data_IF_799580360884
#
_entry.id   IF_799580360884
#
_cell.length_a   1.000
_cell.length_b   1.000
_cell.length_c   1.000
_cell.angle_alpha   90.00
_cell.angle_beta   90.00
_cell.angle_gamma   90.00
#
_symmetry.space_group_name_H-M   'P 1'
#
loop_
_entity.id
_entity.type
_entity.pdbx_description
1 polymer ?
#
# COMPACT_ATOMS: atom_id res chain seq x y z
N UNK A 1 -9.86 -12.67 9.52
CA UNK A 1 -9.67 -11.21 9.17
C UNK A 1 -8.46 -11.29 8.44
N UNK A 2 -8.07 -10.38 7.85
CA UNK A 2 -6.67 -10.93 6.21
C UNK A 2 -5.91 -10.67 6.85
N UNK A 3 -4.73 -11.84 7.17
CA UNK A 3 -3.34 -12.13 7.76
C UNK A 3 -2.50 -11.29 7.13
N UNK A 4 -2.70 -10.80 5.80
CA UNK A 4 -1.68 -10.05 4.86
C UNK A 4 -2.27 -8.24 4.64
N UNK A 5 -1.01 -7.31 4.54
CA UNK A 5 -1.47 -5.91 4.21
C UNK A 5 -2.22 -6.05 2.68
N UNK A 6 -3.50 -5.37 2.89
CA UNK A 6 -3.96 -5.36 1.31
C UNK A 6 -3.14 -4.29 0.51
N UNK A 7 -2.49 -4.54 -0.18
CA UNK A 7 -2.19 -3.89 -1.51
C UNK A 7 -2.68 -3.13 -2.29
N UNK A 8 -2.16 -1.20 -2.37
CA UNK A 8 -3.13 -0.76 -2.62
C UNK A 8 -3.45 -0.67 -4.46
N UNK A 9 -2.76 -1.38 -5.26
CA UNK A 9 -2.95 -2.06 -6.63
C UNK A 9 -2.84 -2.95 -6.82
N UNK A 10 -3.57 -4.15 -7.41
CA UNK A 10 -3.38 -6.00 -7.08
C UNK A 10 -2.12 -6.32 -8.19
N UNK A 11 -1.08 -6.66 -7.77
CA UNK A 11 0.03 -7.49 -8.62
C UNK A 11 -0.33 -8.37 -9.29
N UNK A 12 0.50 -8.83 -10.13
CA UNK A 12 0.58 -10.20 -11.16
C UNK A 12 0.74 -11.75 -10.23
N UNK A 13 0.56 -12.34 -10.53
CA UNK A 13 0.54 -13.71 -9.57
C UNK A 13 1.83 -14.60 -9.83
N UNK A 14 2.32 -13.81 -10.96
CA UNK A 14 3.68 -14.38 -11.20
C UNK A 14 5.21 -13.77 -10.47
N UNK A 15 4.33 -12.72 -10.52
CA UNK A 15 5.75 -11.36 -9.89
C UNK A 15 6.41 -11.48 -8.09
N UNK A 16 5.54 -12.47 -7.91
CA UNK A 16 6.06 -12.86 -6.01
C UNK A 16 5.84 -14.40 -5.41
N UNK A 17 6.66 -14.29 -5.03
CA UNK A 17 6.70 -15.79 -4.38
C UNK A 17 7.00 -15.60 -3.11
N UNK A 18 6.79 -16.61 -1.94
CA UNK A 18 7.17 -16.56 -0.50
C UNK A 18 8.55 -16.74 -0.34
N UNK A 19 9.59 -15.66 0.34
CA UNK A 19 10.78 -16.37 0.60
C UNK A 19 11.54 -15.22 -0.38
N UNK A 20 10.97 -14.58 -1.09
CA UNK A 20 11.73 -13.80 -1.80
C UNK A 20 12.08 -12.63 -1.28
N UNK A 21 13.10 -12.21 -1.79
CA UNK A 21 13.99 -11.01 -1.16
C UNK A 21 13.64 -9.48 -2.07
N UNK A 22 13.21 -8.36 -1.86
CA UNK A 22 12.87 -7.45 -2.48
C UNK A 22 13.63 -6.35 -2.26
N UNK A 23 13.99 -5.27 -2.92
CA UNK A 23 14.32 -3.71 -2.71
C UNK A 23 13.09 -2.49 -2.58
N UNK A 24 12.31 -3.19 -3.42
CA UNK A 24 10.74 -2.37 -3.20
C UNK A 24 9.28 -3.33 -3.24
N UNK A 25 8.67 -3.23 -2.25
CA UNK A 25 7.69 -4.45 -2.53
C UNK A 25 6.79 -4.03 -3.07
N UNK A 26 6.48 -2.65 -3.98
CA UNK A 26 5.03 -2.47 -4.92
C UNK A 26 6.00 -2.65 -6.17
N UNK A 27 7.23 -3.21 -6.45
CA UNK A 27 8.04 -3.06 -7.51
C UNK A 27 9.12 -4.42 -7.85
N UNK A 28 8.02 -5.61 -7.72
CA UNK A 28 9.45 -6.59 -7.49
C UNK A 28 9.88 -6.66 -8.80
N UNK A 29 9.50 -6.21 -10.13
CA UNK A 29 10.41 -6.45 -11.48
C UNK A 29 10.97 -5.69 -11.32
N UNK A 30 11.97 -4.74 -10.26
CA UNK A 30 13.10 -3.93 -10.69
C UNK A 30 14.10 -4.87 -10.30
N UNK A 31 14.06 -4.96 -9.02
CA UNK A 31 15.40 -5.57 -8.58
C UNK A 31 14.81 -6.86 -7.11
N UNK A 32 15.14 -8.26 -7.71
CA UNK A 32 14.39 -8.89 -6.20
C UNK A 32 15.58 -10.20 -6.23
N UNK A 33 15.90 -11.23 -5.67
CA UNK A 33 16.53 -12.47 -5.22
C UNK A 33 15.60 -13.08 -4.82
N UNK A 34 15.17 -14.27 -5.63
CA UNK A 34 14.59 -15.39 -5.20
C UNK A 34 15.50 -16.90 -4.81
N UNK A 35 15.87 -17.18 -3.81
CA UNK A 35 16.86 -18.91 -3.78
C UNK A 35 16.28 -19.90 -3.94
N UNK A 36 17.09 -20.27 -5.43
CA UNK A 36 17.03 -21.68 -5.97
C UNK A 36 17.06 -22.68 -4.78
N UNK A 37 18.25 -22.05 -4.04
CA UNK A 37 18.16 -23.54 -2.76
C UNK A 37 17.93 -23.22 -1.66
N UNK A 38 17.02 -22.67 -1.74
CA UNK A 38 16.37 -22.27 -0.07
C UNK A 38 14.41 -22.31 -0.58
N UNK A 39 14.24 -22.43 -1.67
CA UNK A 39 12.63 -22.13 -2.02
C UNK A 39 12.08 -23.57 -1.57
N UNK A 40 12.50 -25.17 -1.09
CA UNK A 40 11.81 -25.82 -0.83
C UNK A 40 11.76 -25.75 0.86
N UNK A 41 12.79 -25.43 1.27
CA UNK A 41 12.10 -25.59 2.72
C UNK A 41 11.68 -24.05 3.15
N UNK A 42 11.54 -23.31 2.41
CA UNK A 42 10.66 -22.32 2.44
C UNK A 42 9.05 -22.67 2.50
N UNK A 43 8.74 -23.46 1.35
CA UNK A 43 7.27 -24.00 0.83
C UNK A 43 6.99 -24.73 2.12
N UNK A 44 8.26 -25.82 2.28
CA UNK A 44 7.70 -26.64 3.17
C UNK A 44 6.94 -26.28 4.66
N UNK A 45 7.68 -24.85 4.83
CA UNK A 45 7.05 -23.86 5.88
C UNK A 45 5.81 -23.14 5.97
N UNK A 46 5.36 -23.31 4.20
CA UNK A 46 4.33 -22.96 4.17
C UNK A 46 3.12 -23.14 4.56
N UNK A 47 1.82 -22.15 5.09
CA UNK A 47 0.83 -23.21 4.92
C UNK A 47 -0.51 -22.38 3.82
N UNK A 48 -1.20 -22.77 3.35
CA UNK A 48 -2.01 -22.81 2.50
C UNK A 48 -3.40 -22.78 2.76
N UNK A 49 -4.35 -21.63 2.92
CA UNK A 49 -5.81 -21.73 2.75
C UNK A 49 -6.24 -21.11 1.91
N UNK A 50 -7.03 -22.02 1.54
CA UNK A 50 -8.03 -21.93 0.16
C UNK A 50 -9.79 -21.68 0.57
N UNK A 51 -9.52 -20.77 0.35
CA UNK A 51 -11.39 -20.53 0.43
C UNK A 51 -11.84 -20.02 -1.02
N UNK A 52 -12.59 -21.30 -1.45
CA UNK A 52 -13.65 -20.80 -2.33
C UNK A 52 -14.88 -20.31 -2.63
N UNK A 53 -15.49 -19.45 -3.43
CA UNK A 53 -16.55 -18.67 -3.80
C UNK A 53 -16.45 -16.96 -2.50
N UNK A 54 -15.45 -16.92 -2.59
CA UNK A 54 -14.78 -15.99 -1.74
C UNK A 54 -15.62 -14.66 -2.10
N UNK A 55 -15.42 -13.44 -1.14
CA UNK A 55 -16.77 -12.41 -1.44
C UNK A 55 -16.40 -11.09 0.01
N UNK A 56 -15.95 -10.62 -0.71
CA UNK A 56 -15.59 -9.17 0.21
C UNK A 56 -15.59 -7.83 -0.11
N UNK A 57 -16.20 -7.15 0.64
CA UNK A 57 -15.70 -5.37 0.66
C UNK A 57 -14.58 -4.50 0.76
N UNK A 58 -14.05 -4.24 0.20
CA UNK A 58 -13.39 -3.10 -0.07
C UNK A 58 -13.87 -1.42 -0.38
N UNK A 59 -13.02 -0.56 0.42
CA UNK A 59 -12.81 0.69 0.10
C UNK A 59 -11.84 0.94 -0.31
N UNK A 60 -12.09 1.93 -1.66
CA UNK A 60 -11.27 2.90 -1.87
C UNK A 60 -10.70 4.23 -1.41
N UNK A 61 -9.27 4.81 -2.28
CA UNK A 61 -9.50 6.43 -1.60
C UNK A 61 -10.08 7.39 -2.91
N UNK A 62 -9.10 8.29 -3.25
CA UNK A 62 -9.16 9.27 -4.08
C UNK A 62 -9.04 9.49 -5.36
N UNK A 63 -7.66 8.50 -5.18
CA UNK A 63 -7.25 7.86 -6.55
C UNK A 63 -7.50 6.45 -7.19
N UNK A 64 -8.24 5.80 -6.17
CA UNK A 64 -8.84 4.51 -6.81
C UNK A 64 -8.16 3.41 -6.12
N UNK A 65 -7.04 3.30 -5.33
CA UNK A 65 -6.21 3.04 -4.56
C UNK A 65 -7.03 2.09 -3.33
N UNK A 66 -6.72 0.33 -3.12
CA UNK A 66 -7.24 -0.11 -2.06
C UNK A 66 -6.63 0.69 -0.77
N UNK A 67 -7.47 0.49 0.18
CA UNK A 67 -7.24 1.20 1.33
C UNK A 67 -8.02 0.47 2.63
N UNK A 68 -9.08 -0.18 2.50
CA UNK A 68 -9.46 -1.03 3.29
C UNK A 68 -10.35 -2.15 3.25
N UNK A 69 -9.41 -3.75 3.78
CA UNK A 69 -11.11 -4.72 3.55
C UNK A 69 -11.94 -4.71 4.73
N UNK A 70 -13.05 -4.82 4.45
CA UNK A 70 -14.04 -4.56 5.62
C UNK A 70 -14.58 -6.21 5.88
N UNK A 71 -14.16 -7.00 5.30
CA UNK A 71 -14.55 -8.52 5.53
C UNK A 71 -16.37 -8.97 5.04
N UNK A 72 -16.40 -10.19 4.38
CA UNK A 72 -17.52 -10.59 4.28
C UNK A 72 -18.83 -10.09 5.31
N UNK A 73 -18.28 -10.01 6.22
CA UNK A 73 -19.21 -9.79 7.55
C UNK A 73 -19.29 -8.53 7.64
N UNK A 74 -19.36 -7.58 7.02
CA UNK A 74 -18.34 -5.82 7.23
C UNK A 74 -19.72 -5.23 8.30
N UNK A 75 -19.28 -4.67 9.58
CA UNK A 75 -19.89 -3.52 10.20
C UNK A 75 -20.50 -2.13 9.82
N UNK A 76 -22.30 -2.27 9.55
CA UNK A 76 -22.67 -0.89 8.93
C UNK A 76 -21.90 0.52 9.81
N UNK A 77 -21.73 0.71 11.19
CA UNK A 77 -21.04 1.43 11.44
C UNK A 77 -19.74 1.90 11.10
N UNK A 78 -19.03 0.98 10.28
CA UNK A 78 -17.45 1.57 10.28
C UNK A 78 -17.47 2.22 8.44
N UNK A 79 -18.49 1.51 7.95
CA UNK A 79 -18.85 1.54 6.40
C UNK A 79 -19.82 2.68 5.98
N UNK A 80 -20.62 3.07 6.69
CA UNK A 80 -21.47 4.33 6.81
C UNK A 80 -20.90 5.76 6.05
N UNK A 81 -19.54 5.81 6.76
CA UNK A 81 -18.85 6.79 6.22
C UNK A 81 -17.73 7.19 5.34
N UNK A 82 -17.67 6.02 4.33
CA UNK A 82 -16.91 5.46 3.13
C UNK A 82 -17.23 5.89 2.13
N UNK A 83 -16.70 7.06 1.65
CA UNK A 83 -16.93 7.14 0.01
C UNK A 83 -16.15 5.48 -0.63
N UNK A 84 -17.10 5.59 -1.76
CA UNK A 84 -16.11 4.60 -2.65
C UNK A 84 -16.09 3.08 -2.10
N UNK A 85 -17.04 2.66 -2.25
CA UNK A 85 -16.83 0.82 -1.72
C UNK A 85 -16.70 0.03 -3.35
N UNK A 86 -16.42 -1.06 -3.18
CA UNK A 86 -15.99 -2.12 -4.15
C UNK A 86 -16.81 -3.32 -3.23
N UNK A 87 -17.57 -4.17 -3.84
CA UNK A 87 -17.36 -5.94 -3.54
C UNK A 87 -16.53 -6.22 -4.40
N UNK A 88 -15.77 -7.51 -4.21
CA UNK A 88 -15.40 -8.26 -4.61
C UNK A 88 -16.19 -10.03 -4.65
N UNK A 89 -16.10 -10.68 -6.05
CA UNK A 89 -16.26 -12.23 -5.75
C UNK A 89 -15.39 -12.53 -6.66
N UNK A 90 -14.85 -13.39 -6.14
CA UNK A 90 -13.89 -14.17 -6.66
C UNK A 90 -14.45 -15.69 -6.54
N UNK A 91 -13.98 -16.57 -7.52
CA UNK A 91 -14.02 -17.90 -7.45
C UNK A 91 -12.87 -18.68 -6.54
N UNK A 92 -12.01 -17.85 -6.08
CA UNK A 92 -10.87 -18.34 -5.30
C UNK A 92 -10.33 -17.68 -4.58
N UNK A 93 -9.75 -18.15 -3.50
CA UNK A 93 -8.97 -17.18 -2.63
C UNK A 93 -7.92 -18.03 -2.43
N UNK A 94 -6.62 -17.82 -2.64
CA UNK A 94 -5.18 -18.28 -1.90
C UNK A 94 -4.90 -17.69 -1.01
N UNK A 95 -4.80 -17.88 -0.08
CA UNK A 95 -3.19 -17.75 0.92
C UNK A 95 -2.52 -18.44 0.78
N UNK A 96 -0.79 -17.88 0.72
CA UNK A 96 0.14 -18.81 1.38
C UNK A 96 0.94 -17.85 2.38
N UNK A 97 1.10 -18.51 3.44
CA UNK A 97 1.48 -17.66 4.37
C UNK A 97 2.61 -18.20 5.61
N UNK A 98 4.36 -18.01 5.46
CA UNK A 98 4.70 -18.74 6.14
C UNK A 98 4.48 -18.66 8.13
N UNK A 99 4.39 -20.30 8.22
CA UNK A 99 3.81 -20.52 9.60
C UNK A 99 4.88 -19.77 10.65
N UNK A 100 6.45 -20.13 10.42
CA UNK A 100 7.43 -19.44 11.55
C UNK A 100 8.07 -18.93 10.12
N UNK A 101 8.00 -17.35 10.13
CA UNK A 101 8.45 -16.28 9.51
C UNK A 101 9.99 -16.36 10.00
N UNK A 102 10.47 -16.47 10.68
CA UNK A 102 11.91 -16.61 11.29
C UNK A 102 12.88 -17.75 10.65
N UNK A 103 12.25 -18.56 10.40
CA UNK A 103 12.85 -20.13 10.02
C UNK A 103 12.82 -19.91 8.22
N UNK A 104 12.01 -19.68 7.91
CA UNK A 104 11.82 -19.27 6.42
C UNK A 104 13.08 -18.35 5.95
N UNK A 105 13.23 -17.32 7.16
CA UNK A 105 14.12 -16.06 6.79
C UNK A 105 15.65 -16.79 6.80
N UNK A 106 15.58 -17.46 7.75
CA UNK A 106 17.03 -18.00 7.60
C UNK A 106 17.71 -18.93 6.84
N UNK A 107 16.41 -19.57 6.30
CA UNK A 107 16.64 -20.06 5.36
C UNK A 107 17.28 -19.66 4.01
N UNK A 108 16.15 -19.13 3.68
CA UNK A 108 16.69 -17.62 2.83
C UNK A 108 18.50 -17.22 2.86
N UNK A 109 18.61 -17.23 4.42
CA UNK A 109 19.67 -16.50 4.66
C UNK A 109 21.08 -17.57 4.97
N UNK A 110 20.49 -18.59 4.88
CA UNK A 110 21.28 -19.53 4.76
C UNK A 110 22.42 -20.12 2.80
N UNK A 111 21.87 -19.42 2.22
CA UNK A 111 21.68 -19.97 0.60
C UNK A 111 23.20 -18.26 0.67
N UNK A 112 24.56 -19.04 0.45
CA UNK A 112 25.69 -17.76 0.34
C UNK A 112 24.89 -16.57 -1.31
N UNK A 113 24.35 -17.16 -2.01
CA UNK A 113 23.95 -16.24 -2.81
C UNK A 113 22.69 -15.17 -2.82
N UNK A 114 22.12 -15.54 -1.87
CA UNK A 114 21.19 -14.31 -1.15
C UNK A 114 21.77 -13.88 0.06
N UNK A 115 23.31 -14.06 0.68
CA UNK A 115 24.06 -13.16 1.87
C UNK A 115 24.91 -12.25 0.78
N UNK A 116 25.14 -12.19 -0.75
CA UNK A 116 25.94 -11.70 -1.39
C UNK A 116 25.18 -10.76 -1.84
N UNK A 117 24.02 -10.89 -2.32
CA UNK A 117 22.59 -10.04 -2.54
C UNK A 117 22.52 -8.99 -1.49
N UNK A 118 22.55 -9.10 -0.27
CA UNK A 118 22.16 -8.73 1.06
C UNK A 118 23.19 -7.60 0.79
N UNK A 119 24.22 -8.11 1.04
CA UNK A 119 25.43 -7.54 1.32
C UNK A 119 25.92 -6.79 0.08
N UNK A 120 25.43 -6.42 -1.06
CA UNK A 120 25.59 -5.56 -2.21
C UNK A 120 24.42 -4.63 -2.27
N UNK A 121 23.74 -4.96 -1.58
CA UNK A 121 22.24 -4.14 -1.47
C UNK A 121 22.54 -3.13 -0.20
N UNK A 122 22.66 -3.49 0.85
CA UNK A 122 23.13 -2.60 2.20
C UNK A 122 24.68 -2.09 1.72
N UNK A 123 25.72 -2.45 0.89
CA UNK A 123 26.80 -1.31 0.38
C UNK A 123 26.36 -0.35 -0.51
N UNK A 124 24.67 -0.26 -1.23
CA UNK A 124 24.62 0.59 -2.47
C UNK A 124 23.27 0.71 -1.10
N UNK A 125 23.45 1.06 0.09
CA UNK A 125 22.29 1.56 1.16
C UNK A 125 21.06 1.62 0.61
N UNK A 126 20.97 0.32 -0.19
CA UNK A 126 19.61 0.12 -0.68
C UNK A 126 18.32 -0.20 0.58
N UNK A 127 17.35 -0.23 0.60
CA UNK A 127 16.20 -0.76 1.72
C UNK A 127 16.19 -2.38 1.17
N UNK A 128 16.11 -3.61 1.97
CA UNK A 128 15.45 -4.78 1.59
C UNK A 128 14.00 -5.26 2.36
N UNK A 129 13.40 -6.25 1.65
CA UNK A 129 12.23 -6.47 2.54
C UNK A 129 12.35 -8.30 1.79
N UNK A 130 11.92 -8.92 2.56
CA UNK A 130 11.09 -10.04 2.51
C UNK A 130 9.82 -10.18 2.56
N UNK A 131 9.54 -11.15 1.30
CA UNK A 131 7.53 -11.82 0.73
C UNK A 131 7.43 -12.86 1.77
N UNK A 132 7.04 -12.85 3.21
CA UNK A 132 6.43 -13.88 3.99
C UNK A 132 4.92 -14.51 3.83
N UNK A 133 4.44 -13.65 3.17
CA UNK A 133 3.10 -14.21 2.77
C UNK A 133 2.59 -13.57 1.66
N UNK A 134 1.40 -14.36 0.87
CA UNK A 134 0.50 -13.82 -0.11
C UNK A 134 -0.35 -14.34 -0.16
N UNK A 135 -1.99 -13.24 -0.76
CA UNK A 135 -2.85 -13.38 -0.88
C UNK A 135 -3.41 -13.07 -2.25
N UNK A 136 -3.56 -14.25 -3.10
CA UNK A 136 -4.09 -14.29 -4.53
C UNK A 136 -5.63 -14.57 -4.58
N UNK A 137 -6.26 -13.95 -5.41
CA UNK A 137 -7.64 -14.26 -5.79
C UNK A 137 -7.49 -14.37 -7.18
N UNK A 138 -8.32 -15.38 -7.80
CA UNK A 138 -8.53 -16.37 -8.91
C UNK A 138 -9.79 -15.56 -9.78
N UNK A 139 -9.93 -15.49 -11.11
CA UNK A 139 -10.99 -14.87 -11.59
C UNK A 139 -12.60 -13.84 -10.52
N UNK A 140 -11.25 -13.00 -9.92
CA UNK A 140 -12.39 -12.08 -9.66
C UNK A 140 -13.17 -11.11 -10.52
N UNK A 141 -14.18 -10.51 -9.74
CA UNK A 141 -15.11 -9.80 -9.99
C UNK A 141 -15.76 -8.72 -9.65
N UNK A 142 -15.40 -7.23 -9.46
CA UNK A 142 -15.35 -6.06 -8.99
C UNK A 142 -16.78 -5.57 -9.17
N UNK A 143 -17.77 -5.18 -8.30
CA UNK A 143 -18.41 -4.19 -8.73
C UNK A 143 -18.40 -2.79 -7.23
N UNK A 144 -19.25 -1.62 -8.46
CA UNK A 144 -19.64 -1.00 -7.38
C UNK A 144 -20.33 -1.18 -6.26
N UNK A 145 -20.00 -1.20 -4.66
CA UNK A 145 -21.16 -0.91 -3.98
C UNK A 145 -21.43 0.19 -3.15
N UNK A 146 -22.90 0.87 -2.89
CA UNK A 146 -23.45 1.81 -2.76
C UNK A 146 -24.50 1.00 -1.45
N UNK A 147 -24.14 1.76 0.21
CA UNK A 147 -25.39 1.38 1.09
C UNK A 147 -26.57 1.54 0.22
N UNK A 148 -28.26 0.78 0.30
CA UNK A 148 -29.04 0.56 -0.34
C UNK A 148 -30.03 2.05 0.61
N UNK A 149 -30.11 1.89 1.85
CA UNK A 149 -30.82 2.75 2.75
C UNK A 149 -29.89 3.53 4.04
N UNK A 150 -28.91 4.02 3.33
CA UNK A 150 -28.33 4.70 3.58
C UNK A 150 -27.59 4.45 5.50
N UNK A 151 -27.22 3.17 5.91
CA UNK A 151 -26.48 2.59 6.64
C UNK A 151 -27.82 2.12 7.61
N UNK A 152 -29.26 2.10 7.05
CA UNK A 152 -30.24 1.05 7.94
C UNK A 152 -30.55 -0.24 7.68
N UNK A 153 -29.88 -0.86 6.61
CA UNK A 153 -29.57 -2.23 6.51
C UNK A 153 -28.29 -2.14 5.51
N UNK A 154 -28.20 -4.06 6.24
CA UNK A 154 -26.74 -4.27 5.45
C UNK A 154 -26.91 -4.51 3.83
N UNK A 155 -27.68 -4.41 3.28
CA UNK A 155 -27.72 -4.65 2.00
C UNK A 155 -26.79 -3.71 1.01
N UNK A 156 -26.38 -4.14 0.15
CA UNK A 156 -25.83 -3.19 -0.69
C UNK A 156 -26.20 -2.96 -2.08
N UNK A 157 -26.22 -2.52 -2.50
CA UNK A 157 -27.15 -2.29 -3.90
C UNK A 157 -25.37 -2.08 -4.44
N UNK A 158 -25.31 -3.34 -5.61
CA UNK A 158 -23.94 -3.60 -6.16
C UNK A 158 -24.42 -3.05 -8.00
N UNK A 159 -23.51 -2.19 -8.59
CA UNK A 159 -23.40 -1.63 -10.33
C UNK A 159 -22.24 -1.94 -10.89
N UNK A 160 -22.69 -2.13 -12.20
CA UNK A 160 -20.60 -2.69 -13.11
C UNK A 160 -20.22 -0.74 -12.28
N UNK A 161 -18.66 -1.26 -12.99
CA UNK A 161 -17.46 -0.23 -12.72
C UNK A 161 -18.20 0.43 -13.98
N UNK A 162 -17.76 1.98 -14.06
CA UNK A 162 -18.18 2.92 -14.67
C UNK A 162 -16.66 3.35 -15.50
N UNK A 163 -16.95 3.75 -16.52
CA UNK A 163 -15.37 4.37 -17.12
C UNK A 163 -14.68 5.49 -16.76
N UNK A 164 -15.58 6.23 -16.20
CA UNK A 164 -15.50 7.28 -15.29
C UNK A 164 -14.95 7.23 -13.15
N UNK A 165 -15.37 5.85 -12.98
CA UNK A 165 -14.94 5.02 -11.41
C UNK A 165 -13.49 5.21 -11.58
N UNK A 166 -13.03 5.87 -10.63
CA UNK A 166 -11.68 5.89 -9.82
C UNK A 166 -11.76 4.60 -9.36
N UNK A 167 -10.84 3.59 -10.02
CA UNK A 167 -10.54 2.58 -9.56
C UNK A 167 -9.14 2.14 -9.93
N UNK A 168 -8.41 0.98 -9.25
CA UNK A 168 -6.93 0.84 -10.08
C UNK A 168 -7.33 0.43 -11.84
N UNK A 169 -6.23 1.19 -12.08
CA UNK A 169 -6.47 1.11 -13.72
C UNK A 169 -6.28 -0.77 -14.20
N UNK A 170 -6.01 -1.77 -13.70
CA UNK A 170 -5.90 -2.80 -13.75
C UNK A 170 -7.41 -3.18 -13.51
N UNK A 171 -8.54 -2.98 -12.89
CA UNK A 171 -9.62 -2.40 -13.29
C UNK A 171 -10.84 -2.01 -14.12
N UNK A 172 -9.66 -1.05 -14.23
CA UNK A 172 -10.28 -0.60 -15.33
C UNK A 172 -10.02 -0.86 -17.07
N UNK A 173 -8.95 -1.79 -17.42
CA UNK A 173 -8.82 -2.21 -18.61
C UNK A 173 -9.86 -3.48 -18.71
N UNK A 174 -10.35 -4.35 -17.78
CA UNK A 174 -11.06 -5.42 -18.22
C UNK A 174 -12.79 -4.45 -17.90
N UNK A 175 -13.11 -3.40 -16.98
CA UNK A 175 -14.17 -2.70 -17.66
C UNK A 175 -14.01 -1.85 -19.21
N UNK A 176 -12.98 -1.96 -19.59
CA UNK A 176 -13.31 -0.82 -21.09
C UNK A 176 -13.09 -2.15 -21.95
N UNK A 177 -12.33 -3.50 -21.43
CA UNK A 177 -12.49 -3.90 -22.95
C UNK A 177 -13.56 -4.62 -23.77
N UNK A 178 -14.07 -4.26 -24.70
CA UNK A 178 -14.70 -4.78 -26.02
C UNK A 178 -13.93 -6.35 -26.74
N UNK A 179 -12.89 -6.31 -26.16
CA UNK A 179 -11.90 -7.24 -26.88
C UNK A 179 -11.22 -8.21 -25.92
N UNK A 180 -11.94 -8.83 -24.70
CA UNK A 180 -11.51 -10.30 -24.67
C UNK A 180 -12.47 -11.34 -24.41
N UNK A 181 -12.50 -12.19 -25.58
CA UNK A 181 -13.00 -12.94 -25.44
C UNK A 181 -14.12 -13.56 -24.82
N UNK A 182 -15.04 -12.75 -23.97
CA UNK A 182 -15.90 -13.27 -22.94
C UNK A 182 -17.49 -13.05 -23.78
N UNK A 183 -18.27 -14.02 -23.91
CA UNK A 183 -19.70 -13.88 -25.15
C UNK A 183 -20.29 -12.45 -23.85
N UNK A 184 -20.76 -12.11 -25.31
CA UNK A 184 -22.56 -11.31 -24.20
C UNK A 184 -22.52 -11.69 -23.43
N UNK A 185 -22.29 -11.41 -22.18
CA UNK A 185 -22.89 -11.57 -20.82
C UNK A 185 -22.01 -11.69 -19.62
N UNK A 186 -20.90 -12.23 -19.94
CA UNK A 186 -19.88 -12.32 -18.80
C UNK A 186 -18.84 -10.66 -18.26
N UNK A 187 -18.69 -11.47 -17.14
CA UNK A 187 -18.31 -9.72 -16.23
C UNK A 187 -16.72 -9.83 -16.41
N UNK A 188 -16.67 -8.78 -16.66
CA UNK A 188 -15.20 -8.64 -16.51
C UNK A 188 -13.83 -9.26 -15.27
N UNK A 189 -13.32 -10.63 -15.06
CA UNK A 189 -12.50 -10.95 -14.21
C UNK A 189 -11.24 -10.44 -14.09
N UNK A 190 -10.32 -10.50 -13.03
CA UNK A 190 -9.31 -10.28 -12.89
C UNK A 190 -8.68 -11.38 -12.04
N UNK A 191 -7.26 -11.74 -12.21
CA UNK A 191 -6.27 -12.64 -11.08
C UNK A 191 -5.13 -11.57 -10.81
N UNK A 192 -5.08 -12.36 -9.18
CA UNK A 192 -3.74 -11.27 -9.04
C UNK A 192 -3.49 -11.56 -7.57
N UNK A 193 -2.44 -11.03 -6.96
CA UNK A 193 -1.74 -10.66 -5.58
C UNK A 193 -2.58 -9.56 -4.88
N UNK A 194 -3.53 -9.49 -4.00
CA UNK A 194 -4.43 -8.66 -3.60
C UNK A 194 -3.69 -8.26 -2.22
N UNK A 195 -3.07 -8.97 -1.17
CA UNK A 195 -2.10 -9.05 -0.18
C UNK A 195 -1.28 -9.68 0.00
N UNK A 196 -0.56 -8.85 0.91
CA UNK A 196 1.13 -9.51 1.02
C UNK A 196 1.63 -9.46 2.40
N UNK A 197 2.32 -10.27 2.73
CA UNK A 197 2.81 -9.98 4.34
C UNK A 197 4.22 -9.71 3.87
N UNK A 198 4.82 -8.60 4.03
CA UNK A 198 6.75 -8.23 3.57
C UNK A 198 6.87 -7.70 5.37
N UNK A 199 8.55 -8.09 5.56
CA UNK A 199 8.82 -8.14 6.65
C UNK A 199 10.36 -6.73 6.21
N UNK A 200 10.54 -6.01 6.86
CA UNK A 200 11.67 -5.04 6.81
C UNK A 200 13.42 -6.11 7.05
N UNK A 201 14.31 -6.03 6.12
CA UNK A 201 15.07 -6.56 6.45
C UNK A 201 16.32 -5.55 6.78
N UNK A 202 16.99 -5.56 8.08
CA UNK A 202 18.17 -4.77 8.20
C UNK A 202 19.43 -5.50 7.70
N UNK A 203 20.59 -5.06 7.34
CA UNK A 203 21.62 -5.88 7.44
C UNK A 203 22.72 -4.59 7.69
N UNK A 204 24.02 -5.09 8.11
CA UNK A 204 25.11 -4.07 8.35
C UNK A 204 26.57 -5.33 8.61
N UNK A 205 27.62 -4.48 7.56
CA UNK A 205 28.92 -4.94 7.71
C UNK A 205 29.59 -5.04 9.14
N UNK A 206 29.88 -5.79 10.01
CA UNK A 206 30.29 -5.29 11.06
C UNK A 206 31.50 -6.70 11.29
N UNK A 207 32.03 -6.22 13.13
CA UNK A 207 33.08 -6.93 13.17
C UNK A 207 31.88 -8.04 14.82
N UNK A 208 31.88 -8.84 14.78
CA UNK A 208 31.63 -9.42 16.16
C UNK A 208 31.66 -9.32 17.51
N UNK A 209 32.78 -8.16 17.13
CA UNK A 209 32.86 -7.30 19.24
C UNK A 209 32.28 -6.09 18.85
N UNK A 210 32.02 -5.49 17.65
CA UNK A 210 31.19 -4.23 17.37
C UNK A 210 29.31 -4.37 18.45
N UNK A 211 29.26 -3.73 19.21
CA UNK A 211 27.85 -3.50 20.50
C UNK A 211 26.78 -2.89 19.64
N UNK A 212 25.84 -3.53 19.65
CA UNK A 212 24.36 -3.99 19.44
C UNK A 212 24.10 -1.79 19.25
N UNK A 213 23.41 -1.36 18.47
CA UNK A 213 23.01 -0.03 18.80
C UNK A 213 21.28 -0.08 19.16
N UNK A 214 20.60 0.94 19.93
CA UNK A 214 19.53 0.50 20.53
C UNK A 214 18.14 0.32 19.15
N UNK A 215 18.61 0.42 18.02
CA UNK A 215 17.81 0.53 17.13
C UNK A 215 17.72 -1.18 16.36
N UNK A 216 19.11 -1.53 16.56
CA UNK A 216 18.66 -3.30 16.48
C UNK A 216 18.00 -3.97 17.33
N UNK A 217 17.15 -3.78 18.58
CA UNK A 217 16.58 -4.56 19.24
C UNK A 217 15.19 -4.35 18.91
N UNK A 218 14.48 -4.27 17.69
CA UNK A 218 13.48 -4.31 16.80
C UNK A 218 13.77 -5.05 16.24
N UNK A 219 14.83 -6.44 15.52
CA UNK A 219 14.90 -7.09 15.02
C UNK A 219 15.83 -8.13 15.53
N UNK A 220 15.64 -9.41 14.71
CA UNK A 220 15.90 -10.94 15.09
C UNK A 220 17.45 -10.58 14.07
N UNK A 221 18.33 -11.14 14.70
CA UNK A 221 19.53 -11.22 13.58
C UNK A 221 20.12 -12.40 14.14
N UNK A 222 20.82 -12.74 12.90
CA UNK A 222 21.67 -14.00 12.42
C UNK A 222 23.15 -13.32 11.44
N UNK A 223 23.96 -13.83 11.96
CA UNK A 223 25.13 -13.28 11.55
C UNK A 223 26.33 -14.32 11.01
N UNK A 224 26.31 -14.02 9.68
CA UNK A 224 27.38 -14.81 8.79
C UNK A 224 28.80 -14.01 8.52
N UNK A 225 29.86 -14.88 8.56
CA UNK A 225 31.09 -14.58 7.89
C UNK A 225 31.20 -14.09 7.00
N UNK A 226 31.96 -12.64 6.60
CA UNK A 226 32.05 -12.19 4.96
C UNK A 226 32.98 -13.45 4.17
N UNK A 227 32.89 -14.17 3.20
CA UNK A 227 33.96 -14.79 2.18
C UNK A 227 34.99 -13.69 2.01
N UNK A 228 36.50 -14.12 2.29
CA UNK A 228 37.21 -13.84 1.27
C UNK A 228 38.25 -12.58 2.44
N UNK A 229 37.20 -11.40 3.61
CA UNK A 229 37.29 -11.01 4.45
C UNK A 229 38.67 -11.11 5.30
N UNK A 230 39.57 -10.25 4.96
CA UNK A 230 41.28 -10.42 5.61
C UNK A 230 40.91 -9.90 7.20
N UNK A 231 40.23 -8.98 7.10
CA UNK A 231 39.94 -8.10 8.68
C UNK A 231 38.52 -8.38 9.45
N UNK A 232 38.21 -10.19 9.13
CA UNK A 232 37.21 -10.96 10.33
C UNK A 232 35.68 -10.23 10.02
N UNK A 233 35.28 -9.51 8.53
CA UNK A 233 34.21 -9.08 8.46
C UNK A 233 32.79 -9.69 8.57
N UNK A 234 31.70 -9.72 9.35
CA UNK A 234 30.77 -10.42 9.58
C UNK A 234 29.68 -9.97 8.97
N UNK A 235 28.00 -10.04 8.03
CA UNK A 235 27.30 -9.94 7.60
C UNK A 235 26.31 -10.41 8.68
N UNK A 236 25.65 -9.02 9.40
CA UNK A 236 24.61 -8.99 10.02
C UNK A 236 23.18 -8.38 9.81
N UNK A 237 22.47 -9.33 9.67
CA UNK A 237 21.00 -9.31 9.13
C UNK A 237 19.85 -9.37 9.88
N UNK A 238 19.30 -8.48 9.79
CA UNK A 238 18.09 -8.08 10.78
C UNK A 238 16.62 -8.77 10.57
N UNK A 239 15.76 -9.69 10.98
CA UNK A 239 14.65 -9.63 10.39
C UNK A 239 13.82 -8.65 11.65
N UNK A 240 12.72 -7.97 10.86
CA UNK A 240 12.39 -6.89 11.34
C UNK A 240 10.76 -7.22 11.65
N UNK A 241 9.50 -5.98 11.76
CA UNK A 241 8.32 -5.96 12.05
C UNK A 241 7.73 -6.56 10.43
N UNK A 242 6.47 -6.69 10.25
CA UNK A 242 6.07 -6.33 8.99
C UNK A 242 5.22 -5.17 9.00
N UNK A 243 5.27 -4.66 7.46
CA UNK A 243 4.63 -3.99 6.98
C UNK A 243 3.28 -3.32 6.96
N UNK A 244 2.77 -2.60 7.82
CA UNK A 244 1.51 -2.59 7.59
C UNK A 244 1.34 -1.98 6.53
N UNK A 245 -0.86 -2.33 5.95
CA UNK A 245 -1.05 -1.64 4.67
C UNK A 245 -0.96 -0.02 4.78
N UNK A 246 -1.01 0.54 5.45
CA UNK A 246 -0.92 1.99 5.45
C UNK A 246 0.69 2.43 5.01
N UNK A 247 1.96 1.26 5.17
CA UNK A 247 2.99 1.68 5.28
C UNK A 247 3.29 1.85 3.68
N UNK A 248 2.85 0.54 2.96
CA UNK A 248 2.70 0.15 1.90
C UNK A 248 2.28 1.29 0.91
N UNK A 249 0.95 1.35 1.27
CA UNK A 249 0.52 2.99 0.62
C UNK A 249 1.37 4.42 0.45
N UNK A 250 2.21 4.51 1.79
CA UNK A 250 2.64 5.45 1.28
C UNK A 250 4.11 5.23 0.65
N UNK A 251 4.62 4.29 0.46
CA UNK A 251 5.34 3.96 -0.54
C UNK A 251 5.28 4.15 -1.58
N UNK A 252 4.09 3.76 -2.53
CA UNK A 252 3.52 4.36 -3.75
C UNK A 252 3.69 5.73 -3.75
N UNK A 253 2.84 6.71 -2.94
CA UNK A 253 3.28 8.35 -3.22
C UNK A 253 4.93 8.59 -3.16
N UNK A 254 5.68 7.76 -2.60
CA UNK A 254 6.74 8.45 -3.05
C UNK A 254 7.49 7.62 -4.53
N UNK A 255 7.02 6.71 -4.93
CA UNK A 255 7.78 6.21 -6.24
C UNK A 255 6.98 6.68 -7.02
N UNK A 256 5.68 6.98 -7.41
CA UNK A 256 4.85 7.05 -8.53
C UNK A 256 5.21 8.52 -9.47
N UNK A 257 5.07 9.59 -8.62
CA UNK A 257 5.19 10.97 -9.72
C UNK A 257 5.76 12.14 -8.50
N UNK A 258 6.33 12.10 -7.17
CA UNK A 258 6.40 13.60 -6.76
C UNK A 258 7.58 13.96 -6.96
N UNK A 259 8.93 13.50 -8.29
CA UNK A 259 9.79 14.09 -8.94
C UNK A 259 9.48 15.33 -10.02
N UNK A 260 8.95 14.46 -10.32
CA UNK A 260 8.57 15.32 -12.31
C UNK A 260 7.95 16.21 -12.49
N UNK A 261 6.50 15.71 -11.38
CA UNK A 261 5.05 16.94 -11.86
C UNK A 261 5.29 17.92 -10.73
N UNK A 262 5.96 17.77 -9.56
CA UNK A 262 6.50 18.75 -8.62
C UNK A 262 7.34 19.81 -9.05
N UNK A 263 8.16 19.58 -9.63
CA UNK A 263 9.39 20.08 -10.66
C UNK A 263 8.97 21.00 -11.68
N UNK A 264 7.94 20.77 -12.30
CA UNK A 264 7.12 21.32 -13.36
C UNK A 264 6.88 22.67 -12.74
N UNK A 265 5.49 21.74 -11.81
CA UNK A 265 4.93 22.75 -11.31
C UNK A 265 5.38 23.82 -10.05
N UNK A 266 6.39 23.38 -9.40
CA UNK A 266 7.11 24.70 -9.29
C UNK A 266 7.83 25.65 -9.56
N UNK A 267 8.42 25.30 -10.56
CA UNK A 267 8.72 25.54 -11.78
C UNK A 267 7.87 27.21 -12.58
N UNK A 268 6.52 26.66 -12.70
CA UNK A 268 5.54 27.38 -13.29
C UNK A 268 4.64 28.61 -12.35
N UNK A 269 4.81 27.74 -10.78
CA UNK A 269 4.47 29.20 -9.81
C UNK A 269 5.43 29.88 -9.67
N UNK A 270 6.84 29.93 -9.24
CA UNK A 270 7.72 30.58 -9.46
C UNK A 270 7.44 31.99 -10.71
N UNK A 271 7.57 30.97 -12.02
CA UNK A 271 7.89 32.03 -13.29
C UNK A 271 6.46 32.98 -13.04
N UNK A 272 4.92 32.93 -12.42
CA UNK A 272 3.95 33.32 -12.74
C UNK A 272 4.09 34.36 -11.33
N UNK A 273 4.38 34.03 -10.32
CA UNK A 273 4.69 35.09 -8.84
C UNK A 273 5.82 35.67 -9.79
N UNK A 274 6.97 35.95 -9.83
CA UNK A 274 7.42 37.02 -10.62
C UNK A 274 6.90 37.67 -11.76
N UNK A 275 5.98 36.97 -12.65
CA UNK A 275 5.43 37.85 -13.44
C UNK A 275 4.50 38.59 -12.63
N UNK A 276 3.82 38.03 -12.17
CA UNK A 276 2.08 38.75 -11.23
C UNK A 276 3.05 39.73 -10.33
N UNK A 277 4.05 39.74 -9.51
CA UNK A 277 4.70 40.79 -9.12
C UNK A 277 5.23 41.99 -9.70
N UNK A 278 5.16 42.09 -11.10
CA UNK A 278 5.84 43.28 -12.16
C UNK A 278 4.62 43.69 -13.01
N UNK A 279 3.30 43.59 -12.11
CA UNK A 279 2.45 44.14 -12.92
C UNK A 279 2.03 45.32 -12.07
N UNK A 280 1.80 46.33 -12.50
CA UNK A 280 1.48 47.86 -11.50
C UNK A 280 -0.10 48.29 -11.84
N UNK A 281 -0.86 47.18 -11.86
CA UNK A 281 -2.17 47.78 -11.64
C UNK A 281 -2.71 46.74 -10.97
N UNK A 282 -3.60 47.10 -9.67
CA UNK A 282 -4.83 47.24 -9.04
C UNK A 282 -4.64 47.86 -7.46
N UNK A 283 -4.73 49.35 -7.48
CA UNK A 283 -4.57 49.62 -6.03
C UNK A 283 -6.28 49.70 -5.57
N UNK A 284 -6.34 49.33 -3.81
CA UNK A 284 -7.64 49.05 -3.29
C UNK A 284 -7.82 50.40 -3.18
N UNK A 285 -9.27 51.33 -4.31
CA UNK A 285 -9.86 52.41 -3.45
C UNK A 285 -10.81 52.32 -2.19
N UNK A 286 -9.97 53.05 -1.36
CA UNK A 286 -10.41 53.36 0.19
C UNK A 286 -11.65 54.91 -0.46
N UNK A 287 -13.34 54.62 0.41
CA UNK A 287 -13.28 56.01 0.68
C UNK A 287 -13.75 55.88 2.19
N UNK A 288 -13.73 57.40 2.63
CA UNK A 288 -13.37 57.69 4.36
C UNK A 288 -14.97 58.21 4.43
N UNK A 289 -15.10 58.12 5.70
CA UNK A 289 -15.96 58.52 6.74
C UNK A 289 -16.68 59.61 6.78
N UNK A 290 -17.93 59.21 7.60
CA UNK A 290 -18.63 60.50 8.29
C UNK A 290 -20.34 60.00 8.62
N UNK A 291 -20.90 60.09 9.39
CA UNK A 291 -20.27 60.16 11.19
C UNK A 291 -22.32 61.08 11.69
N UNK A 292 -22.43 60.69 12.62
CA UNK A 292 -23.35 60.50 13.71
C UNK A 292 -23.65 60.38 14.72
N UNK A 293 -23.02 60.48 16.06
CA UNK A 293 -23.40 60.04 17.02
C UNK A 293 -24.61 61.05 17.83
N UNK A 294 -26.25 60.53 18.29
CA UNK A 294 -25.27 60.84 20.11
C UNK A 294 -25.75 59.48 20.86
N UNK A 295 -25.42 59.10 21.84
CA UNK A 295 -26.50 57.99 23.22
C UNK A 295 -27.22 59.77 23.66
N UNK A 296 -27.86 59.05 24.81
CA UNK A 296 -27.62 58.00 25.51
C UNK A 296 -29.03 57.22 26.22
N UNK A 297 -28.66 55.70 27.04
CA UNK A 297 -29.39 54.84 27.63
C UNK A 297 -30.59 55.74 28.65
N UNK A 298 -31.36 55.44 28.99
CA UNK A 298 -31.49 54.54 29.82
C UNK A 298 -32.89 53.13 29.86
N UNK A 299 -33.60 52.35 30.52
CA UNK A 299 -34.30 51.81 31.46
C UNK A 299 -35.46 50.80 30.86
N UNK A 300 -35.51 49.27 31.04
CA UNK A 300 -36.69 48.57 31.91
C UNK A 300 -38.11 48.76 31.16
N UNK A 301 -37.90 47.26 30.29
CA UNK A 301 -39.10 46.41 30.43
C UNK A 301 -39.62 45.35 30.01
N UNK A 302 -38.91 44.43 30.81
CA UNK A 302 -39.76 43.47 31.29
C UNK A 302 -40.82 42.42 30.38
N UNK A 303 -40.51 41.14 30.38
CA UNK A 303 -41.57 39.75 30.15
C UNK A 303 -42.86 39.62 29.11
N UNK A 304 -42.88 38.38 29.01
CA UNK A 304 -43.69 37.34 28.63
C UNK A 304 -44.99 37.80 27.40
N UNK A 305 -45.15 37.25 26.47
CA UNK A 305 -45.57 35.91 26.51
C UNK A 305 -45.23 34.88 25.46
#
# INVERSE_FOLDING_TARGET
>A
MPLHGLLPKPLPSDLLMVGQLLTHPLHPERECFYSNAAHEEVDDLNDYHIQLRYKDLYSLDQEGRFLTNYGAKFELGRIYRQPNLLTVKAEQMIQRTSQDPTAAFQAVCNDPEARTWIYDAVKEGRPIYIVLGVTELKSAVFKRARLQDSGASNRLNELPIGKDDKVPKSLQRTASSDSGLGGIGSEPQISGVFGMDVRRVTAKITTPAAPHELSDLKYRWFYYDVAGSDTKEQLMIGLGEQLKANELRMMLDLSEDDVQGNLEAISKLSLDALSAAASPMLRPSSPALRGRSPSPNPAMLRTQH
#
